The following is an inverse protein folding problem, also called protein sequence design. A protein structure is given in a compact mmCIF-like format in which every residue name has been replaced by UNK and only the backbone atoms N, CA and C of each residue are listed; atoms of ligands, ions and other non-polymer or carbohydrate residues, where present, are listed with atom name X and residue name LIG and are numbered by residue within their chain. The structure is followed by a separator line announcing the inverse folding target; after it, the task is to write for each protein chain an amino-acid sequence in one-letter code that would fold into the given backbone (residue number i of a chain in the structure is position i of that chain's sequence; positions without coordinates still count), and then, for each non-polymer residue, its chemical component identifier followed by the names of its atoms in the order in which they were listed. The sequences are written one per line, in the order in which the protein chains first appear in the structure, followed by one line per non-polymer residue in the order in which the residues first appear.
data_IF_458216011627
#
_entry.id   IF_458216011627
#
_cell.length_a   1.000
_cell.length_b   1.000
_cell.length_c   1.000
_cell.angle_alpha   90.00
_cell.angle_beta   90.00
_cell.angle_gamma   90.00
#
_symmetry.space_group_name_H-M   'P 1'
#
loop_
_entity.id
_entity.type
_entity.pdbx_description
1 polymer ?
#
# COMPACT_ATOMS: atom_id res chain seq x y z
N UNK A 1 14.64 -10.53 25.10
CA UNK A 1 14.82 -10.16 23.87
C UNK A 1 13.35 -9.80 23.33
N UNK A 2 14.07 -8.45 22.93
CA UNK A 2 12.80 -7.44 22.67
C UNK A 2 12.22 -7.93 20.83
N UNK A 3 11.02 -8.53 21.07
CA UNK A 3 10.32 -9.12 19.81
C UNK A 3 9.16 -7.87 18.99
N UNK A 4 9.53 -6.89 18.94
CA UNK A 4 8.17 -5.50 18.90
C UNK A 4 9.15 -4.48 18.37
N UNK A 5 8.54 -4.32 16.98
CA UNK A 5 8.75 -2.80 16.68
C UNK A 5 7.33 -1.49 16.89
N UNK A 6 7.62 -0.58 16.34
CA UNK A 6 6.45 0.28 16.71
C UNK A 6 6.72 0.88 15.16
N UNK A 7 5.10 0.58 14.79
CA UNK A 7 4.62 0.76 13.51
C UNK A 7 4.19 2.44 13.14
N UNK A 8 4.05 2.93 11.83
CA UNK A 8 3.74 4.40 11.44
C UNK A 8 2.71 4.56 12.21
N UNK A 9 1.46 3.95 12.63
CA UNK A 9 0.90 4.31 13.34
C UNK A 9 0.85 4.74 15.10
N UNK A 10 1.97 4.16 15.03
CA UNK A 10 2.88 4.25 16.42
C UNK A 10 2.39 3.13 17.40
N UNK A 11 1.52 1.71 16.52
CA UNK A 11 1.24 0.77 17.08
C UNK A 11 2.86 -0.03 17.84
N UNK A 12 2.49 -0.94 18.60
CA UNK A 12 3.62 -1.78 18.93
C UNK A 12 2.69 -2.85 18.35
N UNK A 13 4.06 -3.64 17.05
CA UNK A 13 3.73 -4.33 16.52
C UNK A 13 4.10 -5.60 17.36
N UNK A 14 4.05 -6.92 17.74
CA UNK A 14 5.49 -7.95 18.09
C UNK A 14 4.91 -9.13 17.36
N UNK A 15 5.54 -9.83 16.76
CA UNK A 15 5.89 -10.74 16.17
C UNK A 15 5.90 -12.08 15.89
N UNK A 16 5.78 -12.42 17.58
CA UNK A 16 5.12 -13.62 18.42
C UNK A 16 4.16 -13.93 18.73
N UNK A 17 3.58 -12.81 19.12
CA UNK A 17 1.68 -12.71 19.45
C UNK A 17 0.92 -11.41 18.66
N UNK A 18 0.90 -11.57 17.16
CA UNK A 18 0.17 -10.20 16.52
C UNK A 18 -1.28 -11.25 16.63
N UNK A 19 -1.95 -9.85 16.64
CA UNK A 19 -3.48 -9.76 16.46
C UNK A 19 -4.27 -8.99 15.14
N UNK A 20 -5.06 -8.94 14.98
CA UNK A 20 -5.83 -8.39 14.17
C UNK A 20 -5.86 -6.69 14.10
N UNK A 21 -5.96 -6.25 15.46
CA UNK A 21 -5.97 -4.89 15.73
C UNK A 21 -4.21 -4.21 15.88
N UNK A 22 -2.98 -4.93 15.66
CA UNK A 22 -2.42 -4.67 15.80
C UNK A 22 -1.66 -4.13 14.36
N UNK A 23 -2.65 -4.77 12.93
CA UNK A 23 -2.50 -4.53 11.52
C UNK A 23 -3.22 -3.68 11.30
N UNK A 24 -2.93 -2.00 10.28
CA UNK A 24 -3.92 -1.32 9.85
C UNK A 24 -3.52 -1.33 8.27
N UNK A 25 -4.44 -0.91 7.44
CA UNK A 25 -4.20 -0.52 6.04
C UNK A 25 -2.96 0.52 6.04
N UNK A 26 -3.11 1.74 7.19
CA UNK A 26 -2.11 2.72 6.49
C UNK A 26 -0.51 2.34 7.24
N UNK A 27 -0.27 1.38 8.02
CA UNK A 27 1.48 0.61 8.41
C UNK A 27 1.14 0.00 7.48
N UNK A 28 0.11 -0.74 6.84
CA UNK A 28 0.63 -1.65 5.25
C UNK A 28 1.15 -0.92 4.09
N UNK A 29 0.29 0.04 3.83
CA UNK A 29 0.49 1.37 3.15
C UNK A 29 1.81 2.08 3.32
N UNK A 30 2.22 2.11 4.41
CA UNK A 30 3.37 3.39 4.68
C UNK A 30 4.53 1.89 4.19
N UNK A 31 4.89 0.65 5.34
CA UNK A 31 5.67 0.11 4.95
C UNK A 31 6.21 -0.66 3.28
N UNK A 32 4.84 -0.82 2.66
CA UNK A 32 4.88 -0.98 1.47
C UNK A 32 5.76 -0.55 0.57
N UNK A 33 5.41 0.82 0.89
CA UNK A 33 5.69 2.30 0.00
C UNK A 33 7.10 2.29 0.18
N UNK A 34 7.69 2.00 1.45
CA UNK A 34 9.08 2.69 1.54
C UNK A 34 10.22 1.15 1.79
N UNK A 35 9.18 0.24 1.37
CA UNK A 35 10.13 -0.97 1.06
C UNK A 35 10.66 -1.34 -0.48
N UNK A 36 11.25 -1.36 -0.87
CA UNK A 36 12.17 -1.26 -2.19
C UNK A 36 12.27 -3.18 -2.40
N UNK A 37 11.65 -3.20 -3.48
CA UNK A 37 12.09 -4.92 -4.29
C UNK A 37 13.56 -4.95 -5.14
N UNK A 38 13.48 -6.15 -5.30
CA UNK A 38 15.01 -6.38 -5.52
C UNK A 38 16.08 -6.16 -4.53
N UNK A 39 15.86 -6.00 -3.57
CA UNK A 39 17.12 -5.65 -2.33
C UNK A 39 17.52 -4.35 -2.70
N UNK A 40 17.10 -3.47 -3.11
CA UNK A 40 17.57 -2.05 -3.84
C UNK A 40 18.61 -2.19 -4.93
N UNK A 41 18.67 -3.16 -5.60
CA UNK A 41 19.80 -3.07 -6.45
C UNK A 41 19.75 -2.71 -8.33
N UNK A 42 18.83 -1.93 -8.16
CA UNK A 42 17.96 -1.77 -9.17
C UNK A 42 18.30 0.19 -9.45
N UNK A 43 18.55 1.07 -10.12
CA UNK A 43 19.02 2.20 -10.55
C UNK A 43 18.16 3.31 -9.55
N UNK A 44 16.62 2.86 -9.69
CA UNK A 44 15.77 3.96 -9.50
C UNK A 44 15.05 3.13 -8.25
N UNK A 45 14.28 3.53 -7.18
CA UNK A 45 13.54 3.42 -6.53
C UNK A 45 12.21 2.20 -6.95
N UNK A 46 11.63 1.72 -6.52
CA UNK A 46 10.74 0.68 -7.09
C UNK A 46 10.29 -0.06 -5.69
N UNK A 47 8.36 0.41 -5.17
CA UNK A 47 7.84 -0.58 -4.27
C UNK A 47 7.73 -1.53 -4.27
N UNK A 48 7.59 -1.93 -3.25
CA UNK A 48 6.41 -3.34 -2.97
C UNK A 48 4.84 -2.83 -3.27
N UNK A 49 4.63 -1.99 -2.21
CA UNK A 49 3.33 -1.43 -2.85
C UNK A 49 3.14 -1.42 -4.60
N UNK A 50 3.45 -0.40 -4.99
CA UNK A 50 3.97 -0.13 -6.83
C UNK A 50 3.81 -1.70 -7.06
N UNK A 51 4.41 -2.51 -7.21
CA UNK A 51 4.01 -3.89 -7.24
C UNK A 51 3.14 -4.50 -6.87
N UNK A 52 2.46 -4.52 -5.90
CA UNK A 52 1.24 -4.81 -5.31
C UNK A 52 -0.28 -4.45 -6.25
N UNK A 53 0.05 -2.89 -6.45
CA UNK A 53 -0.86 -2.08 -7.30
C UNK A 53 -0.98 -2.56 -8.44
N UNK A 54 0.19 -2.90 -9.15
CA UNK A 54 0.37 -3.29 -10.92
C UNK A 54 -0.48 -4.72 -10.82
N UNK A 55 -0.07 -6.03 -9.63
CA UNK A 55 -0.70 -6.99 -9.60
C UNK A 55 -1.85 -7.39 -9.56
N UNK A 56 -3.00 -6.48 -9.06
CA UNK A 56 -3.85 -5.87 -8.27
C UNK A 56 -4.70 -5.97 -9.94
N UNK A 57 -4.03 -5.16 -11.02
CA UNK A 57 -4.78 -5.12 -12.34
C UNK A 57 -4.31 -5.85 -13.24
N UNK A 58 -3.70 -6.85 -12.94
CA UNK A 58 -3.28 -8.15 -13.56
C UNK A 58 -4.74 -9.32 -13.39
N UNK A 59 -5.63 -9.08 -12.29
CA UNK A 59 -6.20 -10.31 -12.26
C UNK A 59 -7.19 -9.74 -12.51
N UNK A 60 -8.52 -10.57 -12.51
CA UNK A 60 -9.97 -10.43 -12.63
C UNK A 60 -10.72 -9.95 -10.71
N UNK A 61 -11.37 -8.98 -11.19
CA UNK A 61 -11.79 -8.15 -10.27
C UNK A 61 -12.39 -8.98 -8.47
N UNK A 62 -12.66 -9.77 -8.95
CA UNK A 62 -13.00 -10.57 -7.38
C UNK A 62 -11.53 -11.07 -6.98
N UNK A 63 -10.27 -11.53 -7.31
CA UNK A 63 -8.92 -11.62 -6.73
C UNK A 63 -8.31 -9.86 -6.73
N UNK A 64 -8.87 -9.32 -7.13
CA UNK A 64 -8.06 -8.12 -6.88
C UNK A 64 -7.76 -7.43 -5.57
N UNK A 65 -8.29 -7.62 -4.68
CA UNK A 65 -8.09 -7.36 -3.46
C UNK A 65 -7.25 -8.54 -2.87
N UNK A 66 -6.81 -9.65 -2.64
CA UNK A 66 -6.21 -10.32 -2.38
C UNK A 66 -4.82 -9.98 -2.99
N UNK A 67 -4.75 -9.58 -4.45
CA UNK A 67 -3.47 -9.26 -5.10
C UNK A 67 -2.99 -8.02 -4.90
N UNK A 68 -3.74 -6.91 -4.28
CA UNK A 68 -3.43 -5.70 -3.78
C UNK A 68 -2.82 -6.27 -2.46
N UNK A 69 -2.85 -7.04 -1.98
CA UNK A 69 -2.66 -7.43 -0.39
C UNK A 69 -1.36 -8.58 0.04
N UNK A 70 -0.91 -10.09 -1.40
CA UNK A 70 -0.63 -10.56 -0.98
C UNK A 70 0.68 -10.65 -0.39
N UNK A 71 1.76 -9.37 -0.80
CA UNK A 71 2.94 -8.85 0.32
C UNK A 71 2.53 -8.15 1.30
N UNK A 72 1.61 -8.13 2.04
CA UNK A 72 1.30 -6.91 2.81
C UNK A 72 2.23 -7.62 4.36
N UNK A 73 2.34 -8.91 4.36
CA UNK A 73 3.67 -9.06 5.41
C UNK A 73 4.72 -8.47 5.27
N UNK A 74 5.50 -7.77 4.04
CA UNK A 74 6.07 -7.39 4.09
C UNK A 74 6.62 -6.15 4.38
N UNK A 75 5.35 -5.25 4.92
CA UNK A 75 5.34 -4.23 5.40
C UNK A 75 5.94 -4.33 6.84
N UNK A 76 5.59 -5.48 7.47
CA UNK A 76 6.44 -5.60 9.13
C UNK A 76 7.14 -6.49 8.93
N UNK A 77 7.92 -7.30 7.79
CA UNK A 77 8.78 -8.54 7.85
C UNK A 77 10.18 -7.85 7.12
N UNK A 78 10.08 -6.94 5.78
CA UNK A 78 10.79 -6.88 4.73
C UNK A 78 10.24 -7.80 3.63
N UNK A 79 10.78 -7.21 2.50
CA UNK A 79 10.80 -7.96 1.22
C UNK A 79 12.55 -8.96 1.08
N UNK A 80 12.54 -10.09 1.58
CA UNK A 80 13.39 -10.65 0.94
C UNK A 80 13.55 -11.67 -0.13
N UNK A 81 14.47 -10.96 -0.71
CA UNK A 81 14.97 -12.15 -2.05
C UNK A 81 14.51 -13.61 -2.22
N UNK A 82 13.81 -14.20 -2.66
CA UNK A 82 13.23 -15.63 -2.43
C UNK A 82 14.53 -16.83 -2.61
N UNK A 83 15.74 -16.56 -2.92
CA UNK A 83 16.96 -16.99 -2.45
C UNK A 83 17.10 -16.90 -1.07
N UNK A 84 17.39 -15.85 -0.58
CA UNK A 84 17.54 -15.43 0.62
C UNK A 84 16.50 -15.97 1.45
N UNK A 85 15.59 -15.75 1.38
CA UNK A 85 14.04 -16.80 2.24
C UNK A 85 13.83 -18.15 2.56
N UNK A 86 14.62 -18.44 0.88
CA UNK A 86 14.66 -20.08 1.22
C UNK A 86 15.76 -20.61 2.33
N UNK A 87 16.91 -20.24 2.61
CA UNK A 87 17.58 -20.17 3.59
C UNK A 87 17.10 -20.21 5.18
N UNK A 88 16.07 -19.63 5.00
CA UNK A 88 15.37 -18.82 6.59
C UNK A 88 14.27 -19.45 6.86
N UNK A 89 13.80 -20.83 7.60
CA UNK A 89 13.11 -21.41 7.76
C UNK A 89 12.13 -20.79 9.18
N UNK A 90 12.87 -20.05 10.08
CA UNK A 90 12.26 -19.28 11.24
C UNK A 90 11.67 -18.44 10.69
N UNK A 91 12.29 -17.39 9.66
CA UNK A 91 11.34 -16.51 8.84
C UNK A 91 10.31 -16.61 8.93
N UNK A 92 9.93 -17.67 7.94
CA UNK A 92 9.08 -18.10 7.06
C UNK A 92 7.87 -18.80 7.65
N UNK A 93 8.19 -19.16 9.26
CA UNK A 93 7.21 -19.49 10.17
C UNK A 93 6.61 -18.18 10.73
N UNK A 94 7.56 -16.99 10.75
CA UNK A 94 6.88 -15.76 11.56
C UNK A 94 6.03 -15.21 10.16
N UNK A 95 6.21 -15.00 9.20
CA UNK A 95 6.00 -14.27 7.97
C UNK A 95 4.30 -15.06 7.68
N UNK A 96 4.42 -16.64 8.13
CA UNK A 96 3.27 -17.21 7.62
C UNK A 96 2.21 -16.80 8.40
N UNK A 97 2.73 -16.79 9.90
CA UNK A 97 1.88 -16.45 11.12
C UNK A 97 1.05 -15.45 10.91
N UNK A 98 1.63 -14.18 10.76
CA UNK A 98 1.71 -12.80 10.49
C UNK A 98 0.54 -12.68 9.11
N UNK A 99 1.07 -13.08 8.15
CA UNK A 99 -0.21 -13.53 7.01
C UNK A 99 -1.04 -13.87 6.85
N UNK A 100 -1.29 -15.12 8.33
CA UNK A 100 -3.16 -15.84 8.42
C UNK A 100 -3.61 -14.65 9.12
N UNK A 101 -2.89 -13.77 9.85
CA UNK A 101 -3.96 -12.33 10.85
C UNK A 101 -3.82 -11.96 9.90
N UNK A 102 -3.37 -10.79 8.92
CA UNK A 102 -3.18 -10.75 7.81
C UNK A 102 -4.92 -10.94 6.59
N UNK A 103 -4.76 -11.67 6.49
CA UNK A 103 -5.72 -12.55 5.61
C UNK A 103 -7.21 -12.72 6.39
N UNK A 104 -6.99 -13.24 7.86
CA UNK A 104 -8.31 -13.19 8.57
C UNK A 104 -8.77 -11.63 8.68
N UNK A 105 -7.93 -10.71 8.82
CA UNK A 105 -8.08 -9.17 9.19
C UNK A 105 -9.24 -8.62 8.27
N UNK A 106 -8.70 -8.99 6.99
CA UNK A 106 -9.35 -8.33 5.43
C UNK A 106 -10.15 -9.15 4.30
N UNK A 107 -10.20 -10.85 5.31
CA UNK A 107 -11.65 -11.30 4.92
C UNK A 107 -10.90 -11.98 3.19
N UNK A 108 -9.73 -12.20 3.72
CA UNK A 108 -8.88 -12.87 2.06
C UNK A 108 -9.08 -14.39 2.13
N UNK A 109 -9.02 -15.47 1.06
CA UNK A 109 -8.41 -16.43 0.95
C UNK A 109 -7.42 -16.80 1.83
N UNK A 110 -7.48 -17.98 2.64
CA UNK A 110 -6.64 -19.11 4.06
C UNK A 110 -5.27 -18.73 2.67
N UNK A 111 -5.32 -19.20 2.21
CA UNK A 111 -4.08 -19.53 0.93
C UNK A 111 -3.95 -18.62 -0.30
N UNK A 112 -2.76 -18.36 -1.10
CA UNK A 112 -2.93 -17.22 -2.16
C UNK A 112 -3.65 -18.44 -3.04
N UNK A 113 -4.49 -17.42 -3.59
CA UNK A 113 -5.10 -18.46 -4.97
C UNK A 113 -4.24 -18.08 -5.93
N UNK A 114 -4.45 -19.51 -6.59
CA UNK A 114 -3.35 -19.83 -8.32
C UNK A 114 -3.07 -18.60 -9.04
N UNK A 115 -4.15 -17.77 -9.44
CA UNK A 115 -4.46 -16.61 -10.10
C UNK A 115 -3.76 -15.14 -9.96
N UNK A 116 -3.95 -15.09 -8.23
CA UNK A 116 -2.67 -13.71 -7.91
C UNK A 116 -1.48 -14.55 -7.93
N UNK A 117 -1.03 -15.82 -7.49
CA UNK A 117 0.49 -16.20 -7.91
C UNK A 117 0.96 -16.07 -9.32
N UNK A 118 0.37 -16.68 -10.30
CA UNK A 118 0.63 -16.03 -11.20
C UNK A 118 0.31 -14.61 -11.59
N UNK A 119 0.09 -13.81 -12.08
CA UNK A 119 -0.15 -12.60 -11.58
C UNK A 119 0.83 -12.03 -10.90
N UNK A 120 1.33 -12.20 -10.35
CA UNK A 120 2.42 -11.84 -9.32
C UNK A 120 4.11 -12.06 -10.21
N UNK A 121 3.77 -13.24 -10.74
CA UNK A 121 4.84 -14.13 -11.69
C UNK A 121 5.01 -13.09 -13.23
N UNK A 122 4.34 -12.75 -13.37
CA UNK A 122 3.98 -12.49 -14.67
C UNK A 122 4.60 -10.88 -14.40
N UNK A 123 4.09 -10.16 -13.63
CA UNK A 123 4.69 -8.88 -13.13
C UNK A 123 6.07 -8.54 -12.35
N UNK A 124 6.69 -10.12 -11.88
CA UNK A 124 8.03 -10.29 -11.72
C UNK A 124 8.58 -10.19 -12.93
N UNK A 125 8.27 -10.96 -14.14
CA UNK A 125 8.74 -11.44 -15.10
C UNK A 125 9.55 -9.74 -16.28
N UNK A 126 7.87 -8.99 -16.25
CA UNK A 126 7.75 -7.67 -16.66
C UNK A 126 8.77 -6.64 -16.21
N UNK A 127 8.70 -7.01 -14.82
CA UNK A 127 10.11 -5.95 -13.87
C UNK A 127 11.62 -6.47 -14.27
N UNK A 128 11.58 -7.31 -14.22
CA UNK A 128 13.05 -8.43 -14.72
C UNK A 128 13.48 -7.69 -15.60
N UNK A 129 12.61 -7.46 -16.67
CA UNK A 129 12.89 -7.59 -18.32
C UNK A 129 12.87 -5.14 -18.48
N UNK A 130 12.36 -4.65 -17.67
CA UNK A 130 12.37 -3.51 -17.44
C UNK A 130 13.74 -2.65 -17.62
N UNK A 131 14.05 -3.22 -15.70
CA UNK A 131 14.80 -3.05 -14.81
C UNK A 131 16.47 -3.56 -15.42
N UNK A 132 15.85 -4.57 -16.99
CA UNK A 132 17.43 -5.24 -17.12
C UNK A 132 18.16 -5.87 -16.35
N UNK A 133 17.47 -6.59 -15.52
CA UNK A 133 17.91 -7.58 -14.14
C UNK A 133 18.09 -8.82 -14.37
N UNK A 134 20.04 -9.32 -14.51
CA UNK A 134 20.19 -10.76 -14.99
C UNK A 134 20.22 -10.95 -16.00
N UNK A 135 20.27 -10.28 -17.05
CA UNK A 135 19.70 -10.47 -18.46
C UNK A 135 20.58 -11.84 -19.36
N UNK A 136 21.79 -12.41 -18.66
CA UNK A 136 22.26 -13.46 -19.11
C UNK A 136 22.21 -14.65 -18.62
N UNK A 137 21.60 -14.56 -17.48
CA UNK A 137 20.86 -15.91 -16.27
C UNK A 137 19.75 -16.05 -16.87
N UNK A 138 18.99 -17.87 -16.60
CA UNK A 138 17.91 -18.27 -16.43
C UNK A 138 17.23 -18.07 -14.74
N UNK A 139 15.68 -17.55 -14.66
CA UNK A 139 14.96 -17.83 -13.43
C UNK A 139 14.25 -18.81 -13.56
N UNK A 140 14.34 -19.72 -12.93
CA UNK A 140 13.48 -21.58 -13.01
C UNK A 140 12.17 -20.68 -12.93
N UNK A 141 11.94 -19.82 -11.68
CA UNK A 141 10.91 -19.49 -11.30
C UNK A 141 9.96 -18.92 -12.69
N UNK A 142 10.27 -18.05 -13.78
CA UNK A 142 9.94 -17.30 -14.71
C UNK A 142 9.90 -18.61 -15.71
N UNK A 143 10.01 -19.66 -15.69
CA UNK A 143 9.89 -20.69 -17.26
C UNK A 143 8.56 -20.58 -17.04
N UNK A 144 8.66 -20.32 -18.64
CA UNK A 144 6.96 -20.19 -18.85
C UNK A 144 5.91 -18.96 -19.02
N UNK A 145 6.27 -18.39 -17.96
CA UNK A 145 6.04 -17.01 -17.05
C UNK A 145 6.34 -15.45 -18.26
N UNK A 146 4.98 -15.75 -19.29
CA UNK A 146 5.11 -13.92 -19.70
C UNK A 146 5.63 -12.85 -19.39
N UNK A 147 6.28 -11.67 -20.31
CA UNK A 147 6.09 -10.30 -19.68
C UNK A 147 4.55 -10.15 -19.93
N UNK A 148 3.90 -8.74 -19.47
CA UNK A 148 2.61 -7.98 -20.02
C UNK A 148 3.35 -6.64 -20.27
N UNK A 149 2.01 -6.29 -21.27
CA UNK A 149 1.86 -5.10 -22.07
C UNK A 149 1.20 -4.19 -21.44
N UNK A 150 0.18 -4.73 -20.58
CA UNK A 150 -1.02 -4.22 -19.54
C UNK A 150 -0.24 -3.44 -18.96
N UNK A 151 0.74 -2.88 -17.81
CA UNK A 151 1.06 -2.44 -17.60
C UNK A 151 2.24 -1.58 -17.85
N UNK A 152 2.05 -0.39 -18.07
CA UNK A 152 3.19 0.57 -18.63
C UNK A 152 4.16 0.85 -17.08
N UNK A 153 5.07 -0.06 -16.75
CA UNK A 153 5.74 0.40 -15.42
C UNK A 153 6.44 1.85 -15.64
N UNK A 154 6.37 2.34 -14.45
CA UNK A 154 6.77 3.90 -14.52
C UNK A 154 8.13 4.42 -12.93
N UNK A 155 8.58 4.80 -12.86
CA UNK A 155 9.38 5.40 -11.48
C UNK A 155 8.10 6.52 -10.58
N UNK A 156 7.61 5.77 -9.63
CA UNK A 156 7.00 6.63 -8.39
C UNK A 156 7.72 6.72 -7.02
N UNK A 157 7.64 7.89 -6.61
CA UNK A 157 7.56 7.73 -5.19
C UNK A 157 7.27 7.13 -4.06
N UNK A 158 7.87 6.79 -2.78
CA UNK A 158 6.57 6.45 -1.91
C UNK A 158 5.81 6.80 -1.69
N UNK A 159 5.84 8.24 -1.50
CA UNK A 159 4.33 8.60 -0.84
C UNK A 159 3.39 8.72 -2.24
N UNK A 160 3.99 8.60 -3.51
CA UNK A 160 3.02 8.53 -4.25
C UNK A 160 2.78 6.47 -4.70
N UNK A 161 3.39 5.71 -4.40
CA UNK A 161 3.02 4.49 -3.93
C UNK A 161 2.39 4.45 -3.15
N UNK A 162 2.15 4.48 -1.98
CA UNK A 162 1.34 4.46 -0.66
C UNK A 162 0.11 5.65 -1.44
N UNK A 163 0.05 6.61 -1.94
CA UNK A 163 -1.46 6.83 -2.39
C UNK A 163 -2.17 5.95 -3.41
N UNK A 164 -1.49 5.48 -4.55
CA UNK A 164 -1.75 4.65 -5.04
C UNK A 164 -2.48 3.12 -4.54
N UNK A 165 -1.82 3.07 -4.30
CA UNK A 165 -2.35 1.13 -2.93
C UNK A 165 -3.57 1.76 -1.90
N UNK A 166 -3.26 2.81 -1.23
CA UNK A 166 -4.41 3.47 -0.56
C UNK A 166 -5.88 3.50 -1.59
N UNK A 167 -5.55 4.26 -2.90
CA UNK A 167 -6.52 4.53 -3.78
C UNK A 167 -7.50 2.80 -4.15
N UNK A 168 -6.09 2.56 -4.84
CA UNK A 168 -6.77 1.27 -5.16
C UNK A 168 -7.56 0.22 -3.94
N UNK A 169 -7.12 0.21 -2.43
CA UNK A 169 -7.74 -0.53 -1.95
C UNK A 169 -9.52 0.06 -1.52
N UNK A 170 -9.21 1.24 -1.63
CA UNK A 170 -10.72 2.23 -1.28
C UNK A 170 -11.56 1.79 -2.82
N UNK A 171 -11.09 1.30 -3.81
CA UNK A 171 -11.56 1.10 -4.94
C UNK A 171 -12.57 -0.10 -4.82
N UNK A 172 -11.53 -1.45 -4.57
CA UNK A 172 -11.98 -3.03 -4.15
C UNK A 172 -12.58 -2.66 -3.05
N UNK A 173 -12.77 -1.98 -2.61
CA UNK A 173 -13.57 -2.42 -1.14
C UNK A 173 -15.01 -1.52 -1.13
N UNK A 174 -15.17 -0.97 -1.97
CA UNK A 174 -16.28 0.08 -2.10
C UNK A 174 -16.66 0.99 -0.83
N UNK A 175 -15.14 1.28 0.02
CA UNK A 175 -14.98 2.16 1.13
C UNK A 175 -14.81 3.38 0.25
N UNK A 176 -15.46 3.85 -0.46
CA UNK A 176 -15.85 5.82 -0.21
C UNK A 176 -16.18 6.09 0.69
N UNK A 177 -14.97 7.07 1.08
CA UNK A 177 -15.04 7.94 1.82
C UNK A 177 -15.98 8.67 1.83
N UNK A 178 -17.02 9.72 2.26
CA UNK A 178 -18.14 10.64 2.28
C UNK A 178 -17.06 11.57 2.65
N UNK A 179 -16.64 12.39 1.86
CA UNK A 179 -16.15 13.55 1.73
C UNK A 179 -16.89 14.76 1.69
N UNK A 180 -17.26 15.90 3.09
CA UNK A 180 -18.05 16.83 2.54
C UNK A 180 -17.56 17.85 1.97
N UNK A 181 -16.32 17.79 1.61
CA UNK A 181 -15.82 18.75 0.71
C UNK A 181 -14.47 18.46 0.01
N UNK A 182 -14.10 19.25 -1.01
CA UNK A 182 -12.33 19.17 -1.53
C UNK A 182 -11.46 20.00 -0.84
N UNK A 183 -10.28 19.83 -0.77
CA UNK A 183 -9.58 21.27 -0.07
C UNK A 183 -8.03 21.01 -0.78
N UNK A 184 -7.60 21.99 -1.30
CA UNK A 184 -6.39 22.04 -1.84
C UNK A 184 -5.49 22.94 -0.38
N UNK A 185 -4.21 22.41 -0.23
CA UNK A 185 -3.74 22.76 1.28
C UNK A 185 -2.70 23.29 0.45
N UNK A 186 -2.95 24.86 1.53
CA UNK A 186 -1.53 25.45 1.37
C UNK A 186 -0.66 25.14 2.77
N UNK A 187 -1.20 24.82 3.81
CA UNK A 187 -0.28 24.67 4.97
C UNK A 187 -1.50 23.98 5.99
N UNK A 188 -0.41 23.00 6.76
CA UNK A 188 -1.41 22.13 7.57
C UNK A 188 -0.19 21.97 9.02
N UNK A 189 -1.45 21.43 9.75
CA UNK A 189 -0.46 21.39 11.40
C UNK A 189 -1.96 20.34 12.25
N UNK A 190 -1.28 19.94 13.18
CA UNK A 190 -2.17 18.61 13.95
C UNK A 190 -3.48 19.84 14.32
N UNK A 191 -3.08 21.27 14.92
CA UNK A 191 -4.00 22.12 15.07
C UNK A 191 -5.41 22.50 13.68
N UNK A 192 -5.45 22.04 12.53
CA UNK A 192 -6.07 22.20 11.39
C UNK A 192 -5.30 22.25 10.29
N UNK A 193 -6.15 22.76 8.87
CA UNK A 193 -5.15 23.09 7.57
C UNK A 193 -5.71 24.08 7.19
N UNK A 194 -4.75 24.88 6.26
CA UNK A 194 -5.23 26.14 6.41
C UNK A 194 -4.81 25.63 4.87
N UNK A 195 -6.19 26.31 3.58
CA UNK A 195 -6.45 25.65 2.58
C UNK A 195 -7.53 26.49 1.33
N UNK A 196 -7.71 25.85 0.43
CA UNK A 196 -8.68 26.34 -0.70
C UNK A 196 -9.64 25.43 -0.71
N UNK A 197 -10.78 25.34 -0.02
CA UNK A 197 -12.18 24.54 -0.32
C UNK A 197 -12.74 24.62 -1.59
N UNK A 198 -13.47 23.67 -2.09
CA UNK A 198 -13.83 23.03 -3.56
C UNK A 198 -15.02 22.12 -3.38
N UNK A 199 -16.09 21.90 -4.05
CA UNK A 199 -16.83 20.91 -3.79
C UNK A 199 -17.42 21.22 -2.28
N UNK A 200 -17.89 21.89 -1.48
CA UNK A 200 -18.63 21.92 -0.26
C UNK A 200 -20.32 21.17 -0.27
N UNK A 201 -20.24 19.86 0.00
CA UNK A 201 -21.75 19.33 -0.42
C UNK A 201 -22.72 19.26 0.72
N UNK A 202 -22.01 19.28 1.80
CA UNK A 202 -22.53 18.93 3.35
C UNK A 202 -23.14 20.54 4.28
N UNK A 203 -22.34 21.61 4.22
CA UNK A 203 -23.13 22.43 4.99
C UNK A 203 -23.05 24.05 3.51
N UNK A 204 -22.87 23.83 2.57
CA UNK A 204 -22.38 24.27 1.54
C UNK A 204 -22.37 26.08 2.14
N UNK A 205 -20.94 26.12 3.02
CA UNK A 205 -20.93 27.28 3.84
C UNK A 205 -19.81 28.20 2.74
N UNK A 206 -19.62 27.73 2.35
CA UNK A 206 -18.30 27.91 1.26
C UNK A 206 -18.26 27.71 0.07
N UNK A 207 -17.91 28.94 -0.80
CA UNK A 207 -17.93 29.33 -1.98
C UNK A 207 -16.25 28.33 -2.47
N UNK A 208 -16.21 27.45 -4.09
CA UNK A 208 -15.42 27.41 -4.61
C UNK A 208 -14.03 28.23 -4.86
N UNK A 209 -13.10 27.55 -4.09
CA UNK A 209 -11.87 28.67 -3.80
C UNK A 209 -11.60 29.65 -2.59
N UNK A 210 -12.93 29.37 -2.26
CA UNK A 210 -12.46 30.28 -0.86
C UNK A 210 -11.41 29.56 0.61
N UNK A 211 -10.70 30.50 1.10
CA UNK A 211 -9.93 29.97 2.07
C UNK A 211 -9.97 29.67 3.32
N UNK A 212 -9.76 28.59 3.69
CA UNK A 212 -10.76 28.50 4.89
C UNK A 212 -9.18 27.65 5.86
N UNK A 213 -9.69 28.00 7.23
CA UNK A 213 -8.99 27.04 8.50
C UNK A 213 -9.88 25.72 8.67
N UNK A 214 -9.61 24.90 8.71
CA UNK A 214 -10.09 23.31 9.47
C UNK A 214 -10.05 23.53 11.05
N UNK A 215 -11.04 23.24 11.62
CA UNK A 215 -10.76 22.20 12.93
C UNK A 215 -9.55 20.82 12.82
N UNK A 216 -9.05 20.60 14.06
CA UNK A 216 -8.04 19.79 14.18
C UNK A 216 -8.12 18.53 13.44
N UNK A 217 -7.06 18.50 13.23
CA UNK A 217 -6.55 17.24 11.68
C UNK A 217 -6.47 15.71 12.87
N UNK A 218 -7.45 15.09 12.88
CA UNK A 218 -7.83 13.65 13.43
C UNK A 218 -6.34 12.76 12.94
N UNK A 219 -6.33 12.57 11.30
CA UNK A 219 -5.45 11.63 10.73
C UNK A 219 -4.68 12.37 10.38
N UNK A 220 -3.93 13.56 11.11
CA UNK A 220 -2.39 14.09 10.69
C UNK A 220 -1.69 13.25 10.69
N UNK A 221 -1.59 12.20 11.25
CA UNK A 221 -0.17 11.54 10.93
C UNK A 221 -0.26 10.58 9.34
N UNK A 222 -1.43 10.74 8.76
CA UNK A 222 -1.92 9.86 7.76
C UNK A 222 -2.25 10.46 6.48
N UNK A 223 -2.91 11.73 7.04
CA UNK A 223 -3.32 12.86 5.54
C UNK A 223 -3.92 12.29 4.03
N UNK A 224 -1.88 12.57 4.03
CA UNK A 224 -1.66 12.29 2.67
C UNK A 224 -1.33 11.21 2.25
N UNK A 225 -1.53 10.49 2.81
CA UNK A 225 -1.55 8.94 2.53
C UNK A 225 -3.03 8.40 1.98
N UNK A 226 -3.88 8.82 3.47
CA UNK A 226 -4.80 8.52 3.29
C UNK A 226 -6.06 9.35 1.82
N UNK A 227 -5.38 10.01 1.61
CA UNK A 227 -5.69 11.09 0.09
C UNK A 227 -6.97 12.03 0.82
N UNK A 228 -6.86 12.21 1.42
CA UNK A 228 -8.19 12.71 2.45
C UNK A 228 -7.40 13.12 4.39
N UNK A 229 -8.16 14.51 4.56
CA UNK A 229 -8.00 15.03 6.06
C UNK A 229 -9.21 14.89 6.40
N UNK A 230 -9.29 14.37 7.40
CA UNK A 230 -10.49 14.18 8.82
C UNK A 230 -10.18 14.83 9.96
N UNK A 231 -11.35 15.98 10.13
CA UNK A 231 -10.96 16.54 11.14
C UNK A 231 -12.18 16.14 12.31
N UNK A 232 -12.70 16.70 13.38
CA UNK A 232 -13.49 16.77 13.90
C UNK A 232 -14.61 17.25 13.73
N UNK A 233 -15.16 17.96 12.86
CA UNK A 233 -16.06 18.00 12.40
C UNK A 233 -16.30 17.51 10.64
N UNK A 234 -15.35 17.20 9.80
CA UNK A 234 -15.09 17.11 8.75
C UNK A 234 -14.62 16.63 7.83
N UNK A 235 -14.53 16.21 6.75
CA UNK A 235 -14.07 15.25 5.97
C UNK A 235 -13.74 15.66 4.50
N UNK A 236 -12.53 16.39 4.08
CA UNK A 236 -12.11 16.33 3.20
C UNK A 236 -11.11 15.60 1.94
N UNK A 237 -11.34 15.34 0.52
CA UNK A 237 -10.33 15.42 0.06
C UNK A 237 -9.40 16.07 -0.35
N UNK A 238 -8.27 15.40 -0.64
CA UNK A 238 -6.79 16.60 -0.77
C UNK A 238 -6.79 16.51 -2.46
N UNK A 239 -6.70 17.64 -2.97
CA UNK A 239 -6.79 17.79 -3.86
C UNK A 239 -5.38 18.78 -4.61
N UNK A 240 -4.81 18.41 -6.09
CA UNK A 240 -3.50 19.19 -6.25
C UNK A 240 -3.75 20.32 -7.44
#
# INVERSE_FOLDING_TARGET
MMACIATYTNRRFNYIDVSEEDITLGDIAQGLSDECRFAGQIAHFYSVAQHAVYVSYLVPQEYALEALLHDATEAYCKDLPTPLKALLPEYKKIENRIDEVIRKKFNLPAEMSEVVNYADLVMLATERQFFALDRDNKWPILEGIPETDLIAISYVSPTKAKYLFIERYKELTGKEINYDAEIKIIDISPGGVYGRIYNDRVERKYGDGETINTSPVINYPTYQSDGFIKTINSVYRIIV
#
